data_IF_982954978528
#
_entry.id   IF_982954978528
#
_cell.length_a   1.000
_cell.length_b   1.000
_cell.length_c   1.000
_cell.angle_alpha   90.00
_cell.angle_beta   90.00
_cell.angle_gamma   90.00
#
_symmetry.space_group_name_H-M   'P 1'
#
loop_
_entity.id
_entity.type
_entity.pdbx_description
1 polymer ?
#
# COMPACT_ATOMS: atom_id res chain seq x y z
N UNK A 1 51.84 -22.45 12.06
CA UNK A 1 50.71 -21.98 12.63
C UNK A 1 50.09 -21.14 11.06
N UNK A 2 48.74 -21.41 10.23
CA UNK A 2 48.55 -20.78 8.98
C UNK A 2 47.30 -20.49 9.90
N UNK A 3 47.30 -19.36 10.11
CA UNK A 3 46.08 -18.52 9.72
C UNK A 3 44.89 -18.42 8.61
N UNK A 4 44.32 -19.00 8.61
CA UNK A 4 43.29 -19.60 7.57
C UNK A 4 42.19 -18.35 7.85
N UNK A 5 42.34 -16.69 7.89
CA UNK A 5 41.49 -15.85 7.67
C UNK A 5 40.74 -16.45 6.67
N UNK A 6 38.82 -16.90 6.78
CA UNK A 6 38.18 -17.11 5.45
C UNK A 6 37.54 -15.75 4.98
N UNK A 7 38.37 -15.28 4.12
CA UNK A 7 38.18 -14.36 3.15
C UNK A 7 36.93 -14.47 2.60
N UNK A 8 35.69 -13.61 3.79
CA UNK A 8 34.28 -13.26 3.23
C UNK A 8 34.20 -12.75 1.65
N UNK A 9 34.24 -13.77 0.79
CA UNK A 9 34.14 -12.88 -0.75
C UNK A 9 33.13 -12.26 -0.60
N UNK A 10 33.12 -10.94 -1.27
CA UNK A 10 31.71 -9.42 -0.92
C UNK A 10 30.37 -10.07 -1.91
N UNK A 11 29.40 -10.26 -1.55
CA UNK A 11 27.89 -10.64 -1.67
C UNK A 11 27.60 -9.72 -3.00
N UNK A 12 28.46 -10.65 -4.63
CA UNK A 12 27.89 -9.97 -5.87
C UNK A 12 26.56 -9.51 -6.10
N UNK A 13 25.70 -8.91 -7.05
CA UNK A 13 24.61 -8.08 -7.21
C UNK A 13 24.23 -9.81 -8.00
N UNK A 14 24.77 -10.31 -8.98
CA UNK A 14 24.23 -11.53 -9.56
C UNK A 14 23.97 -12.60 -8.56
N UNK A 15 24.30 -13.00 -7.48
CA UNK A 15 24.43 -13.63 -6.43
C UNK A 15 22.78 -13.04 -5.76
N UNK A 16 22.93 -11.98 -5.61
CA UNK A 16 21.64 -11.35 -4.97
C UNK A 16 20.49 -11.02 -5.59
N UNK A 17 20.46 -11.06 -6.83
CA UNK A 17 19.59 -11.08 -8.07
C UNK A 17 19.18 -12.72 -7.89
N UNK A 18 19.52 -14.16 -7.62
CA UNK A 18 19.70 -14.90 -8.30
C UNK A 18 19.56 -15.74 -6.67
N UNK A 19 19.08 -14.99 -5.77
CA UNK A 19 18.26 -15.57 -4.19
C UNK A 19 16.95 -14.94 -4.51
N UNK A 20 16.89 -13.61 -4.75
CA UNK A 20 15.17 -12.91 -5.11
C UNK A 20 14.49 -14.33 -6.19
N UNK A 21 15.67 -13.90 -7.28
CA UNK A 21 14.82 -15.21 -8.35
C UNK A 21 14.30 -16.74 -7.86
N UNK A 22 14.73 -17.04 -7.21
CA UNK A 22 14.62 -18.65 -6.42
C UNK A 22 13.39 -18.32 -5.62
N UNK A 23 13.14 -17.46 -4.64
CA UNK A 23 12.09 -16.88 -4.03
C UNK A 23 10.78 -16.54 -4.56
N UNK A 24 10.98 -15.95 -5.95
CA UNK A 24 10.00 -15.65 -6.83
C UNK A 24 9.06 -16.85 -7.02
N UNK A 25 10.12 -17.78 -7.89
CA UNK A 25 9.87 -19.50 -7.55
C UNK A 25 9.15 -19.85 -6.93
N UNK A 26 9.80 -19.94 -5.70
CA UNK A 26 9.28 -20.62 -4.52
C UNK A 26 7.61 -20.13 -4.23
N UNK A 27 7.49 -18.54 -4.23
CA UNK A 27 6.56 -18.17 -4.65
C UNK A 27 5.40 -18.48 -5.03
N UNK A 28 5.58 -18.61 -6.82
CA UNK A 28 4.56 -19.04 -7.61
C UNK A 28 3.93 -20.37 -6.75
N UNK A 29 5.32 -21.32 -6.44
CA UNK A 29 5.18 -22.83 -6.18
C UNK A 29 3.89 -22.44 -5.11
N UNK A 30 4.09 -21.88 -3.77
CA UNK A 30 3.55 -21.82 -2.76
C UNK A 30 2.14 -21.09 -2.61
N UNK A 31 1.83 -20.58 -4.19
CA UNK A 31 0.34 -19.95 -4.21
C UNK A 31 -0.04 -20.64 -5.48
N UNK A 32 -0.02 -21.50 -5.77
CA UNK A 32 -0.67 -22.91 -7.26
C UNK A 32 -1.75 -22.86 -6.26
N UNK A 33 -3.09 -23.31 -6.78
CA UNK A 33 -4.16 -24.23 -6.81
C UNK A 33 -3.47 -25.29 -6.05
N UNK A 34 -2.70 -25.72 -6.15
CA UNK A 34 -2.55 -27.48 -5.51
C UNK A 34 -2.22 -27.35 -4.06
N UNK A 35 -1.52 -26.18 -3.89
CA UNK A 35 -1.21 -25.72 -1.97
C UNK A 35 -2.24 -24.86 -1.88
N UNK A 36 -3.27 -24.18 -2.36
CA UNK A 36 -3.78 -23.03 -1.45
C UNK A 36 -4.95 -24.55 -1.50
N UNK A 37 -5.33 -24.99 -2.26
CA UNK A 37 -6.59 -25.97 -2.54
C UNK A 37 -6.44 -27.07 -1.09
N UNK A 38 -5.56 -27.37 -0.94
CA UNK A 38 -4.78 -28.56 0.20
C UNK A 38 -5.27 -27.77 1.30
N UNK A 39 -4.64 -26.44 1.17
CA UNK A 39 -4.64 -25.55 2.84
C UNK A 39 -6.16 -25.45 3.01
N UNK A 40 -6.81 -24.83 2.16
CA UNK A 40 -8.43 -24.79 2.47
C UNK A 40 -9.27 -25.88 2.43
N UNK A 41 -9.10 -27.09 2.17
CA UNK A 41 -9.22 -28.39 2.43
C UNK A 41 -9.17 -29.49 4.00
N UNK A 42 -7.71 -28.49 4.54
CA UNK A 42 -7.10 -28.66 5.48
C UNK A 42 -7.86 -28.07 6.91
N UNK A 43 -7.88 -27.02 6.53
CA UNK A 43 -8.67 -26.05 7.30
C UNK A 43 -10.18 -25.64 7.71
N UNK A 44 -10.71 -26.94 6.64
CA UNK A 44 -12.07 -26.48 6.54
C UNK A 44 -12.77 -25.05 5.65
N UNK A 45 -11.91 -23.84 4.89
CA UNK A 45 -11.98 -22.44 4.62
C UNK A 45 -13.43 -22.48 3.77
N UNK A 46 -14.02 -21.71 4.46
CA UNK A 46 -15.47 -22.11 3.08
C UNK A 46 -15.20 -20.22 2.11
N UNK A 47 -14.10 -20.35 1.65
CA UNK A 47 -14.03 -19.65 0.48
C UNK A 47 -13.09 -20.76 -0.82
N UNK A 48 -12.87 -19.80 -1.99
CA UNK A 48 -12.62 -20.28 -2.84
C UNK A 48 -10.88 -20.02 -3.09
N UNK A 49 -10.32 -20.88 -4.33
CA UNK A 49 -8.66 -20.81 -4.38
C UNK A 49 -8.43 -19.27 -4.98
N UNK A 50 -9.50 -18.58 -5.45
CA UNK A 50 -9.64 -17.25 -5.72
C UNK A 50 -9.42 -15.97 -4.17
N UNK A 51 -9.77 -16.56 -3.68
CA UNK A 51 -10.06 -15.45 -2.03
C UNK A 51 -8.87 -15.97 -1.57
N UNK A 52 -8.64 -16.61 -1.55
CA UNK A 52 -7.02 -17.57 -0.22
C UNK A 52 -5.88 -16.61 -1.45
N UNK A 53 -5.68 -16.86 -2.23
CA UNK A 53 -4.33 -16.21 -2.88
C UNK A 53 -4.37 -14.66 -3.13
N UNK A 54 -5.11 -13.97 -3.08
CA UNK A 54 -5.64 -12.48 -2.66
C UNK A 54 -4.96 -11.99 -1.71
N UNK A 55 -5.31 -12.78 -0.45
CA UNK A 55 -4.94 -12.79 0.69
C UNK A 55 -3.76 -13.31 0.86
N UNK A 56 -3.24 -14.02 0.49
CA UNK A 56 -1.66 -14.59 0.67
C UNK A 56 -0.50 -14.15 -0.28
N UNK A 57 0.69 -13.67 0.59
CA UNK A 57 1.86 -12.81 0.17
C UNK A 57 2.67 -13.05 0.40
N UNK A 58 3.77 -13.70 -0.54
CA UNK A 58 5.40 -14.08 -0.33
C UNK A 58 6.23 -13.52 -1.11
N UNK A 59 7.30 -12.47 -0.30
CA UNK A 59 7.91 -12.52 -0.71
C UNK A 59 9.88 -12.60 0.38
N UNK A 60 10.69 -11.77 -0.43
CA UNK A 60 11.71 -12.03 -0.64
C UNK A 60 11.75 -10.98 0.91
N UNK A 61 13.07 -11.40 1.77
CA UNK A 61 13.11 -10.43 2.91
C UNK A 61 14.54 -9.84 2.66
N UNK A 62 14.74 -8.83 2.35
CA UNK A 62 15.77 -7.60 1.85
C UNK A 62 16.97 -8.12 0.60
N UNK A 63 15.87 -9.00 -0.38
CA UNK A 63 16.33 -9.59 -1.70
C UNK A 63 17.37 -10.33 -0.56
N UNK A 64 17.37 -11.46 0.03
CA UNK A 64 18.00 -12.54 0.55
C UNK A 64 17.16 -14.07 0.60
N UNK A 65 17.44 -15.23 0.16
CA UNK A 65 16.79 -16.53 0.37
C UNK A 65 16.15 -16.69 1.40
N UNK A 66 15.60 -15.63 2.46
CA UNK A 66 14.75 -15.83 2.92
C UNK A 66 13.11 -15.06 2.79
N UNK A 67 12.23 -16.31 2.91
CA UNK A 67 11.08 -15.83 2.54
C UNK A 67 10.13 -16.05 4.01
N UNK A 68 9.05 -14.27 3.66
CA UNK A 68 8.45 -14.05 4.18
C UNK A 68 6.89 -14.12 3.71
N UNK A 69 6.35 -15.20 4.55
CA UNK A 69 4.95 -15.53 3.92
C UNK A 69 3.62 -14.71 5.22
N UNK A 70 2.60 -13.52 4.15
CA UNK A 70 2.19 -12.96 4.98
C UNK A 70 0.29 -12.86 4.83
N UNK A 71 -0.34 -13.38 5.53
CA UNK A 71 -1.71 -13.46 5.14
C UNK A 71 -1.92 -12.22 5.87
N UNK A 72 -3.33 -12.03 4.74
CA UNK A 72 -4.65 -11.15 5.27
C UNK A 72 -5.63 -11.66 5.64
N UNK A 73 -6.23 -11.31 6.65
CA UNK A 73 -7.53 -11.89 7.11
C UNK A 73 -8.50 -10.61 7.80
N UNK A 74 -9.79 -11.32 8.33
CA UNK A 74 -10.36 -10.60 9.08
C UNK A 74 -10.23 -10.83 10.43
N UNK A 75 -9.73 -11.92 10.86
CA UNK A 75 -10.15 -13.25 11.55
C UNK A 75 -8.09 -12.94 11.73
N UNK A 76 -7.69 -12.73 13.26
CA UNK A 76 -5.85 -12.60 13.06
C UNK A 76 -6.01 -14.39 13.16
N UNK A 77 -6.21 -15.35 13.72
CA UNK A 77 -6.32 -16.83 14.36
C UNK A 77 -6.29 -17.30 12.97
N UNK A 78 -7.62 -17.06 12.08
CA UNK A 78 -7.62 -17.74 10.64
C UNK A 78 -6.36 -17.45 9.93
N UNK A 79 -6.11 -15.92 9.94
CA UNK A 79 -4.79 -15.76 8.95
C UNK A 79 -3.42 -16.41 9.46
N UNK A 80 -3.34 -16.92 10.92
CA UNK A 80 -2.11 -17.01 11.28
C UNK A 80 -2.57 -18.87 11.04
N UNK A 81 -3.41 -19.28 11.24
CA UNK A 81 -3.67 -20.95 10.38
C UNK A 81 -3.15 -21.25 9.15
N UNK A 82 -3.88 -20.06 8.23
CA UNK A 82 -3.52 -19.91 7.08
C UNK A 82 -2.28 -20.06 6.96
N UNK A 83 -1.84 -19.43 7.07
CA UNK A 83 -0.42 -19.11 7.67
C UNK A 83 0.74 -20.41 7.59
N UNK A 84 0.54 -20.68 8.84
CA UNK A 84 0.96 -21.93 9.60
C UNK A 84 0.59 -23.38 8.65
N UNK A 85 -0.18 -23.60 8.04
CA UNK A 85 -0.29 -24.73 7.10
C UNK A 85 0.75 -24.61 5.87
N UNK A 86 0.34 -23.40 5.25
CA UNK A 86 1.80 -23.19 4.10
C UNK A 86 2.44 -23.21 4.04
N UNK A 87 3.12 -22.90 5.58
CA UNK A 87 4.73 -23.03 6.19
C UNK A 87 5.13 -24.31 6.24
N UNK A 88 4.10 -25.33 7.19
CA UNK A 88 4.26 -26.55 7.41
C UNK A 88 4.29 -27.44 5.58
N UNK A 89 3.68 -27.27 5.09
CA UNK A 89 3.96 -27.75 3.54
C UNK A 89 5.07 -27.37 2.62
N UNK A 90 5.34 -25.94 2.89
CA UNK A 90 6.67 -25.48 1.73
C UNK A 90 7.99 -26.29 1.70
N UNK A 91 8.31 -27.12 2.83
CA UNK A 91 10.04 -27.75 3.04
C UNK A 91 9.32 -29.05 1.36
N UNK A 92 8.53 -29.68 1.76
CA UNK A 92 8.33 -30.74 1.04
C UNK A 92 7.51 -30.79 -0.37
N UNK A 93 7.10 -29.49 -0.62
CA UNK A 93 6.75 -28.96 -1.83
C UNK A 93 8.00 -28.72 -2.80
N UNK A 94 8.66 -27.71 -2.14
CA UNK A 94 9.51 -26.94 -2.50
C UNK A 94 10.81 -28.28 -2.87
N UNK A 95 10.98 -29.23 -2.07
CA UNK A 95 12.12 -30.33 -2.25
C UNK A 95 11.46 -30.60 -3.40
N UNK A 96 9.85 -30.98 -3.29
CA UNK A 96 9.57 -32.45 -5.02
C UNK A 96 9.77 -31.50 -5.84
N UNK A 97 9.39 -30.00 -6.19
CA UNK A 97 9.00 -29.14 -7.35
C UNK A 97 10.13 -28.76 -7.75
N UNK A 98 11.01 -28.53 -6.84
CA UNK A 98 12.80 -28.02 -7.73
C UNK A 98 13.59 -28.44 -7.48
N UNK A 99 13.76 -29.62 -6.83
CA UNK A 99 14.76 -30.71 -6.58
C UNK A 99 15.54 -29.98 -5.33
N UNK A 100 15.07 -28.88 -4.81
CA UNK A 100 16.03 -27.90 -3.75
C UNK A 100 16.83 -29.04 -2.86
N UNK A 101 18.22 -28.52 -2.34
CA UNK A 101 18.80 -29.38 -1.39
C UNK A 101 17.88 -29.55 0.16
N UNK A 102 17.80 -28.54 0.69
CA UNK A 102 16.65 -28.07 2.07
C UNK A 102 16.01 -26.80 2.22
N UNK A 103 14.95 -27.34 2.49
CA UNK A 103 14.03 -25.74 2.77
C UNK A 103 13.97 -25.82 4.65
N UNK A 104 14.27 -24.58 5.83
CA UNK A 104 14.36 -24.62 6.72
C UNK A 104 13.39 -23.63 7.58
N UNK A 105 12.27 -24.13 8.49
CA UNK A 105 11.68 -23.13 8.91
C UNK A 105 12.26 -22.06 9.84
N UNK A 106 12.53 -20.65 9.77
CA UNK A 106 12.94 -20.18 10.84
C UNK A 106 11.87 -19.65 11.63
N UNK A 107 10.61 -19.35 11.34
CA UNK A 107 9.70 -19.41 12.13
C UNK A 107 8.49 -19.12 11.73
N UNK A 108 7.70 -19.38 13.41
CA UNK A 108 6.28 -19.97 13.42
C UNK A 108 5.42 -18.45 13.29
N UNK A 109 4.39 -18.91 12.19
CA UNK A 109 3.16 -17.92 12.35
C UNK A 109 2.80 -17.14 13.88
N UNK A 110 2.81 -15.88 13.48
CA UNK A 110 2.15 -15.04 14.32
C UNK A 110 0.93 -14.78 13.96
N UNK A 111 0.29 -14.58 14.76
CA UNK A 111 -1.13 -13.71 14.57
C UNK A 111 -1.25 -12.03 14.84
N UNK A 112 -1.42 -11.21 13.84
CA UNK A 112 -1.02 -10.04 14.27
C UNK A 112 -2.60 -9.01 14.91
N UNK A 113 -2.43 -8.79 16.12
CA UNK A 113 -3.91 -8.41 16.04
C UNK A 113 -4.29 -6.97 16.22
N UNK A 114 -3.21 -6.12 15.65
CA UNK A 114 -3.02 -4.90 14.89
C UNK A 114 -3.67 -4.97 13.72
N UNK A 115 -4.47 -4.68 13.11
CA UNK A 115 -5.33 -3.98 11.95
C UNK A 115 -3.97 -3.40 10.98
N UNK A 116 -3.72 -4.08 10.21
CA UNK A 116 -3.11 -3.42 8.61
C UNK A 116 -3.65 -2.25 8.07
N UNK A 117 -5.03 -2.73 7.74
CA UNK A 117 -5.13 -2.12 6.57
C UNK A 117 -7.12 -1.84 6.76
N UNK A 118 -7.81 -0.93 6.65
CA UNK A 118 -7.41 0.80 5.94
C UNK A 118 -6.53 0.78 7.02
N UNK A 119 -5.53 1.94 6.20
CA UNK A 119 -4.67 2.92 7.16
C UNK A 119 -5.61 4.12 7.88
N UNK A 120 -5.99 4.31 8.54
CA UNK A 120 -7.39 5.80 9.04
C UNK A 120 -6.73 6.40 8.60
N UNK A 121 -4.93 6.99 8.80
CA UNK A 121 -4.36 7.73 8.78
C UNK A 121 -3.63 7.92 7.41
N UNK A 122 -4.02 7.17 6.54
CA UNK A 122 -3.32 7.66 5.41
C UNK A 122 -4.42 8.23 4.70
N UNK A 123 -6.07 7.60 4.67
CA UNK A 123 -7.21 8.05 4.06
C UNK A 123 -7.94 9.27 4.64
N UNK A 124 -7.81 9.62 6.06
CA UNK A 124 -7.54 11.27 6.34
C UNK A 124 -6.55 12.27 5.86
N UNK A 125 -5.88 11.66 5.50
CA UNK A 125 -4.81 12.75 5.18
C UNK A 125 -5.06 13.07 3.57
N UNK A 126 -5.40 11.60 2.57
CA UNK A 126 -5.74 11.92 1.59
C UNK A 126 -7.23 12.40 1.36
N UNK A 127 -8.37 12.42 1.93
CA UNK A 127 -9.72 13.25 2.08
C UNK A 127 -9.14 14.61 2.85
N UNK A 128 -8.35 14.95 3.24
CA UNK A 128 -7.72 15.96 3.37
C UNK A 128 -7.28 17.26 2.41
N UNK A 129 -6.17 16.22 2.25
CA UNK A 129 -5.71 17.16 0.67
C UNK A 129 -6.97 17.26 -0.87
N UNK A 130 -7.58 16.55 -0.92
CA UNK A 130 -8.58 16.44 -1.64
C UNK A 130 -9.67 17.61 -1.51
N UNK A 131 -9.87 17.79 -0.24
CA UNK A 131 -10.76 18.74 0.28
C UNK A 131 -10.30 20.38 0.33
N UNK A 132 -8.81 20.16 -0.03
CA UNK A 132 -7.94 21.34 -0.09
C UNK A 132 -8.02 21.68 -1.83
N UNK A 133 -8.18 20.97 -2.86
CA UNK A 133 -7.92 20.73 -3.46
C UNK A 133 -8.78 21.61 -4.52
N UNK A 134 -10.23 20.80 -3.88
CA UNK A 134 -11.62 21.11 -4.37
C UNK A 134 -12.33 22.50 -3.74
N UNK A 135 -11.88 23.26 -2.26
CA UNK A 135 -12.25 24.47 -2.13
C UNK A 135 -11.40 25.55 -2.23
N UNK A 136 -10.16 25.52 -3.14
CA UNK A 136 -9.15 26.52 -3.70
C UNK A 136 -10.39 25.98 -5.06
N UNK A 137 -10.61 25.67 -5.57
CA UNK A 137 -10.85 25.15 -7.10
C UNK A 137 -12.53 26.10 -7.01
N UNK A 138 -12.74 25.73 -5.95
CA UNK A 138 -14.48 26.75 -5.77
C UNK A 138 -14.48 28.24 -5.32
N UNK A 139 -12.99 28.51 -4.78
CA UNK A 139 -12.81 29.85 -4.79
C UNK A 139 -12.24 30.60 -6.31
N UNK A 140 -11.65 29.75 -6.32
CA UNK A 140 -11.19 30.55 -7.78
C UNK A 140 -12.55 30.69 -8.90
N UNK A 141 -13.00 29.35 -8.67
CA UNK A 141 -14.45 29.56 -9.55
C UNK A 141 -15.50 31.11 -9.54
N UNK A 142 -15.50 31.18 -7.72
CA UNK A 142 -16.30 32.35 -7.36
C UNK A 142 -15.72 34.02 -7.55
N UNK A 143 -13.96 33.16 -7.94
CA UNK A 143 -13.69 34.98 -7.86
C UNK A 143 -13.83 34.80 -9.68
N UNK A 144 -13.65 33.80 -10.93
CA UNK A 144 -14.03 34.28 -12.10
C UNK A 144 -15.33 34.62 -12.59
N UNK A 145 -16.64 34.27 -12.17
CA UNK A 145 -17.98 34.17 -11.99
C UNK A 145 -17.96 35.59 -11.33
N UNK A 146 -17.22 35.98 -10.35
CA UNK A 146 -17.83 37.16 -10.33
C UNK A 146 -17.68 38.67 -10.72
N UNK A 147 -18.41 39.19 -11.84
CA UNK A 147 -18.70 40.01 -12.90
C UNK A 147 -18.99 41.18 -11.58
N UNK A 148 -18.75 40.98 -10.76
CA UNK A 148 -19.01 42.68 -9.96
C UNK A 148 -17.88 43.57 -10.39
N UNK A 149 -18.42 44.68 -10.77
CA UNK A 149 -17.54 45.98 -10.82
C UNK A 149 -17.27 46.54 -9.03
N UNK A 150 -15.70 46.22 -8.66
CA UNK A 150 -15.60 46.62 -7.26
C UNK A 150 -14.69 47.70 -7.30
N UNK A 151 -14.18 48.00 -7.98
CA UNK A 151 -12.91 48.82 -8.38
C UNK A 151 -13.17 50.39 -9.42
N UNK A 152 -13.07 51.25 -9.37
CA UNK A 152 -13.01 52.58 -10.19
C UNK A 152 -12.41 52.31 -11.55
N UNK A 153 -10.95 51.74 -11.47
CA UNK A 153 -10.05 51.32 -12.43
C UNK A 153 -10.81 50.01 -12.83
N UNK A 154 -12.02 49.40 -13.01
CA UNK A 154 -12.59 48.45 -13.21
C UNK A 154 -13.19 49.08 -14.14
N UNK A 155 -13.76 49.67 -14.15
CA UNK A 155 -15.02 50.85 -14.95
C UNK A 155 -13.75 51.32 -16.39
N UNK A 156 -12.82 52.03 -15.76
CA UNK A 156 -12.21 52.66 -16.59
C UNK A 156 -11.75 51.52 -17.68
N UNK A 157 -10.98 50.20 -16.90
CA UNK A 157 -10.07 49.69 -18.12
C UNK A 157 -11.29 48.47 -18.70
N UNK A 158 -12.36 48.59 -18.45
CA UNK A 158 -13.04 47.59 -19.46
C UNK A 158 -14.42 48.33 -19.54
N UNK A 159 -14.53 49.38 -19.60
CA UNK A 159 -15.96 50.16 -19.88
C UNK A 159 -15.17 51.14 -20.95
N UNK A 160 -13.85 51.47 -20.86
CA UNK A 160 -13.09 52.81 -21.48
C UNK A 160 -13.81 54.59 -21.09
N UNK A 161 -14.46 54.86 -19.96
CA UNK A 161 -15.01 55.59 -19.29
C UNK A 161 -14.33 56.31 -18.00
N UNK A 162 -14.30 57.83 -18.25
CA UNK A 162 -13.40 58.25 -17.12
C UNK A 162 -14.50 58.38 -15.99
N UNK A 163 -14.31 57.80 -14.55
CA UNK A 163 -14.66 57.94 -13.29
C UNK A 163 -14.79 59.27 -12.90
N UNK A 164 -15.92 59.83 -13.48
CA UNK A 164 -16.21 61.63 -12.64
C UNK A 164 -16.61 61.80 -11.16
N UNK A 165 -16.54 61.16 -10.22
CA UNK A 165 -16.63 60.91 -9.06
C UNK A 165 -17.24 59.90 -8.36
N UNK A 166 -16.71 59.59 -7.05
CA UNK A 166 -17.64 58.37 -6.45
C UNK A 166 -18.69 59.20 -5.09
N UNK A 167 -19.63 58.40 -5.17
CA UNK A 167 -20.73 58.56 -4.06
C UNK A 167 -20.71 57.62 -2.89
N UNK A 168 -20.24 57.89 -1.66
CA UNK A 168 -20.09 57.09 -0.79
C UNK A 168 -21.46 56.45 -0.29
N UNK A 169 -21.97 55.44 -0.37
CA UNK A 169 -23.19 54.89 0.59
C UNK A 169 -23.03 55.29 2.06
N UNK A 170 -23.84 56.06 2.58
CA UNK A 170 -23.77 56.02 4.06
C UNK A 170 -24.41 54.73 4.39
N UNK A 171 -24.30 54.29 5.14
CA UNK A 171 -25.08 52.88 5.73
C UNK A 171 -25.78 53.57 7.02
N UNK A 172 -26.53 54.44 7.49
CA UNK A 172 -27.39 54.51 8.48
C UNK A 172 -28.00 53.40 9.06
N UNK A 173 -27.08 52.71 9.39
CA UNK A 173 -27.15 52.09 10.25
C UNK A 173 -27.36 52.44 11.74
N UNK A 174 -29.17 53.36 12.24
CA UNK A 174 -29.21 53.59 13.53
C UNK A 174 -28.85 53.21 14.79
N UNK A 175 -28.44 53.56 15.68
CA UNK A 175 -28.39 53.13 17.13
C UNK A 175 -29.76 53.10 17.36
N UNK A 176 -29.93 52.07 18.16
CA UNK A 176 -31.20 51.96 19.20
C UNK A 176 -30.20 50.63 20.09
#
# INVERSE_FOLDING_TARGET
REDQAATQAPITNDQLTSATKLVDTYAVILTSDTVLDKTISNLNLNMSYNDLVERVRIESVNSTQVMKITVKDTDPERARAIAADIVEQAPEIIIQTVKAGSVEIISKAKAETVPVSPSKAKNTVLAGMLGLVISVGIVILRYLLNNKFMTDDDITNKLGLTVLGIIPQIDMKGER
#
